data_IF_011516366038
#
_entry.id   IF_011516366038
#
_cell.length_a   1.000
_cell.length_b   1.000
_cell.length_c   1.000
_cell.angle_alpha   90.00
_cell.angle_beta   90.00
_cell.angle_gamma   90.00
#
_symmetry.space_group_name_H-M   'P 1'
#
loop_
_entity.id
_entity.type
_entity.pdbx_description
1 polymer ?
#
# COMPACT_ATOMS: atom_id res chain seq x y z
N UNK A 1 17.41 6.63 4.70
CA UNK A 1 17.33 7.64 5.84
C UNK A 1 16.44 6.20 6.76
N UNK A 2 16.09 5.58 8.07
CA UNK A 2 15.32 5.73 8.34
C UNK A 2 14.84 5.77 9.41
N UNK A 3 13.62 6.18 9.39
CA UNK A 3 12.44 7.20 10.06
C UNK A 3 12.63 6.33 11.53
N UNK A 4 11.87 7.36 12.68
CA UNK A 4 11.67 6.85 14.06
C UNK A 4 10.31 5.74 14.03
N UNK A 5 9.74 5.71 12.83
CA UNK A 5 8.67 4.81 12.53
C UNK A 5 8.82 3.48 12.36
N UNK A 6 10.35 3.64 10.97
CA UNK A 6 10.91 2.23 10.81
C UNK A 6 11.77 1.81 12.07
N UNK A 7 12.09 1.88 12.95
CA UNK A 7 13.05 1.58 14.10
C UNK A 7 13.41 0.13 14.32
N UNK A 8 11.97 -0.52 13.82
CA UNK A 8 12.23 -2.29 13.72
C UNK A 8 12.19 -2.60 12.96
N UNK A 9 11.85 -2.26 11.81
CA UNK A 9 12.29 -2.86 10.57
C UNK A 9 10.77 -2.07 9.12
N UNK A 10 11.63 -2.59 8.01
CA UNK A 10 10.40 -2.40 7.01
C UNK A 10 9.99 -4.14 6.32
N UNK A 11 8.66 -4.16 6.07
CA UNK A 11 8.61 -5.48 6.00
C UNK A 11 8.10 -5.77 4.98
N UNK A 12 8.03 -6.84 4.25
CA UNK A 12 6.96 -7.29 3.16
C UNK A 12 6.34 -6.57 2.14
N UNK A 13 7.07 -5.78 1.31
CA UNK A 13 7.20 -4.75 0.22
C UNK A 13 6.25 -6.05 -0.80
N UNK A 14 5.36 -5.76 -1.37
CA UNK A 14 4.63 -5.78 -2.65
C UNK A 14 4.46 -5.12 -3.62
N UNK A 15 5.84 -5.20 -4.68
CA UNK A 15 5.78 -4.30 -5.75
C UNK A 15 4.94 -4.61 -6.76
N UNK A 16 4.55 -3.51 -7.71
CA UNK A 16 3.94 -3.68 -8.92
C UNK A 16 4.42 -2.85 -9.91
N UNK A 17 4.56 -2.87 -11.39
CA UNK A 17 4.76 -2.06 -12.45
C UNK A 17 3.41 -1.48 -12.51
N UNK A 18 2.88 0.17 -12.08
CA UNK A 18 2.20 0.44 -12.48
C UNK A 18 1.85 1.33 -13.65
N UNK A 19 0.35 1.18 -14.24
CA UNK A 19 0.39 1.27 -15.60
C UNK A 19 0.25 3.19 -15.87
N UNK A 20 0.97 3.85 -15.89
CA UNK A 20 0.63 5.31 -16.34
C UNK A 20 0.47 5.96 -17.38
N UNK A 21 0.42 4.99 -18.47
CA UNK A 21 0.38 4.90 -19.91
C UNK A 21 1.49 5.84 -20.48
N UNK A 22 3.02 6.57 -19.68
CA UNK A 22 3.98 7.05 -20.47
C UNK A 22 5.05 6.79 -19.84
N UNK A 23 5.59 6.33 -18.74
CA UNK A 23 6.90 5.81 -17.77
C UNK A 23 6.63 4.70 -16.98
N UNK A 24 7.45 4.32 -17.13
CA UNK A 24 7.69 2.76 -15.97
C UNK A 24 7.62 3.09 -14.74
N UNK A 25 6.78 3.18 -13.51
CA UNK A 25 6.84 3.43 -12.54
C UNK A 25 6.50 2.46 -11.74
N UNK A 26 7.54 2.33 -10.57
CA UNK A 26 7.15 1.48 -9.87
C UNK A 26 6.94 1.32 -8.18
N UNK A 27 5.45 1.11 -7.88
CA UNK A 27 5.04 1.33 -6.68
C UNK A 27 5.04 -0.03 -5.27
N UNK A 28 5.41 -0.49 -4.20
CA UNK A 28 5.10 -0.79 -3.69
C UNK A 28 4.31 -0.43 -1.98
N UNK A 29 3.33 -1.65 -1.65
CA UNK A 29 3.16 -1.56 -0.13
C UNK A 29 3.75 -2.20 0.34
N UNK A 30 4.15 -1.36 1.79
CA UNK A 30 4.76 -2.04 2.77
C UNK A 30 4.30 -1.76 4.49
N UNK A 31 4.88 -3.08 5.11
CA UNK A 31 4.54 -2.84 6.74
C UNK A 31 5.40 -2.04 7.31
N UNK A 32 4.78 -0.48 8.36
CA UNK A 32 6.22 0.00 8.73
C UNK A 32 5.56 -0.56 10.13
N UNK A 33 6.56 -0.72 10.93
CA UNK A 33 6.53 -1.77 12.11
C UNK A 33 7.46 -1.00 13.44
N UNK A 34 6.92 -0.28 13.87
CA UNK A 34 6.90 0.76 15.09
C UNK A 34 7.60 -0.04 16.53
N UNK A 35 7.04 -1.56 16.48
CA UNK A 35 7.00 -2.41 17.84
C UNK A 35 5.72 -1.69 18.85
N UNK A 36 4.87 -0.98 18.43
CA UNK A 36 3.57 -0.14 19.49
C UNK A 36 2.52 -0.11 18.19
N UNK A 37 2.86 0.60 16.85
CA UNK A 37 1.75 0.45 15.86
C UNK A 37 2.08 0.27 14.51
N UNK A 38 1.40 -0.22 13.75
CA UNK A 38 1.56 -0.81 12.43
C UNK A 38 0.98 -0.04 11.33
N UNK A 39 1.56 0.12 10.07
CA UNK A 39 0.64 0.68 9.17
C UNK A 39 1.54 0.46 8.01
N UNK A 40 0.47 0.61 6.63
CA UNK A 40 0.79 0.46 5.13
C UNK A 40 1.80 1.80 4.80
N UNK A 41 2.57 1.93 4.26
CA UNK A 41 3.27 2.88 3.67
C UNK A 41 3.07 2.55 2.19
N UNK A 42 3.49 3.65 1.19
CA UNK A 42 3.71 3.54 0.20
C UNK A 42 5.12 3.96 -0.29
N UNK A 43 6.04 2.78 -1.12
CA UNK A 43 7.14 3.27 -2.01
C UNK A 43 6.90 3.09 -3.17
N UNK A 44 7.95 4.15 -3.63
CA UNK A 44 7.34 4.76 -5.62
C UNK A 44 9.20 4.74 -5.76
N UNK A 45 9.24 4.33 -6.92
CA UNK A 45 10.67 4.34 -7.71
C UNK A 45 10.41 3.98 -9.46
N UNK A 46 11.26 4.78 -9.97
CA UNK A 46 11.69 4.06 -11.88
C UNK A 46 13.04 3.69 -11.63
N UNK A 47 13.90 3.29 -10.84
CA UNK A 47 15.12 2.71 -11.11
C UNK A 47 15.55 1.55 -9.90
N UNK A 48 14.85 1.27 -9.00
CA UNK A 48 15.12 0.69 -7.67
C UNK A 48 16.68 1.23 -7.62
N UNK A 49 16.70 2.14 -7.47
CA UNK A 49 17.82 3.10 -6.70
C UNK A 49 17.74 4.35 -5.36
N UNK A 50 16.27 4.90 -6.29
CA UNK A 50 16.16 5.92 -5.63
C UNK A 50 14.68 6.16 -5.27
N UNK A 51 14.32 5.61 -3.76
CA UNK A 51 13.18 5.61 -3.35
C UNK A 51 12.31 6.63 -2.57
N UNK A 52 11.17 6.99 -3.24
CA UNK A 52 10.50 7.60 -2.14
C UNK A 52 9.69 6.96 -1.24
N UNK A 53 9.33 7.36 0.36
CA UNK A 53 8.98 6.60 0.91
C UNK A 53 7.37 7.41 1.28
N UNK A 54 6.00 7.26 1.56
CA UNK A 54 4.68 8.43 1.96
C UNK A 54 4.23 7.16 2.73
N UNK A 55 3.89 7.46 3.65
CA UNK A 55 2.38 7.04 4.88
C UNK A 55 0.96 6.73 3.81
N UNK A 56 0.60 5.75 3.82
CA UNK A 56 -0.51 5.78 3.43
C UNK A 56 -1.78 6.41 4.98
N UNK A 57 -2.72 7.28 4.74
CA UNK A 57 -3.83 7.48 5.13
C UNK A 57 -5.15 6.92 5.02
N UNK A 58 -6.14 6.80 5.97
CA UNK A 58 -7.46 6.28 6.12
C UNK A 58 -7.74 5.41 6.82
N UNK A 59 -8.63 4.73 6.77
CA UNK A 59 -8.68 3.41 7.91
C UNK A 59 -8.47 2.28 7.36
N UNK A 60 -8.25 2.00 6.48
CA UNK A 60 -7.91 0.38 5.80
C UNK A 60 -6.66 0.49 6.71
N UNK A 61 -5.48 1.77 5.82
CA UNK A 61 -3.88 1.67 6.21
C UNK A 61 -3.65 1.62 7.42
N UNK A 62 -4.38 1.31 8.29
CA UNK A 62 -3.53 1.33 9.75
C UNK A 62 -4.09 0.00 10.48
N UNK A 63 -3.85 -1.24 9.03
CA UNK A 63 -3.33 -1.77 9.27
C UNK A 63 -2.38 -2.73 8.31
N UNK A 64 -1.83 -4.31 7.98
CA UNK A 64 -0.86 -4.84 7.21
C UNK A 64 -2.07 -5.38 6.16
N UNK A 65 -0.74 -5.89 5.04
CA UNK A 65 -1.19 -7.22 3.96
C UNK A 65 -2.13 -6.00 2.91
N UNK A 66 -1.72 -4.78 2.57
CA UNK A 66 -1.95 -3.87 0.97
C UNK A 66 -1.51 -4.43 0.33
N UNK A 67 -2.41 -4.71 -0.83
CA UNK A 67 -1.34 -4.81 -2.69
C UNK A 67 -2.44 -3.67 -3.58
N UNK A 68 -1.52 -3.12 -4.06
CA UNK A 68 -1.95 -2.44 -5.24
C UNK A 68 -2.18 -3.11 -6.38
N UNK A 69 -3.36 -2.93 -7.33
CA UNK A 69 -3.34 -3.23 -8.91
C UNK A 69 -1.84 -2.45 -9.69
N UNK A 70 -1.92 -2.90 -10.52
CA UNK A 70 -1.10 -2.68 -11.77
C UNK A 70 -1.36 -1.51 -12.60
N UNK A 71 -3.10 -1.12 -12.55
CA UNK A 71 -3.36 -0.03 -12.80
C UNK A 71 -4.49 0.41 -11.91
N UNK A 72 -5.38 1.47 -12.45
CA UNK A 72 -6.72 2.11 -12.41
C UNK A 72 -7.83 1.11 -13.10
N UNK A 73 -8.92 0.93 -12.21
CA UNK A 73 -9.77 0.35 -12.71
C UNK A 73 -11.06 0.93 -12.30
N UNK A 74 -11.72 1.20 -13.91
CA UNK A 74 -13.15 2.19 -14.26
C UNK A 74 -12.26 3.67 -13.54
N UNK A 75 -11.34 4.10 -13.53
CA UNK A 75 -11.00 5.44 -13.72
C UNK A 75 -10.06 5.60 -11.86
N UNK A 76 -10.15 4.59 -11.01
CA UNK A 76 -10.03 4.15 -9.75
C UNK A 76 -8.89 3.82 -9.71
N UNK A 77 -7.92 4.17 -8.31
CA UNK A 77 -6.68 3.20 -7.66
C UNK A 77 -7.88 2.11 -7.04
N UNK A 78 -7.24 0.76 -6.99
CA UNK A 78 -7.72 -0.44 -6.85
C UNK A 78 -6.65 -1.29 -5.88
N UNK A 79 -6.73 -1.29 -4.56
CA UNK A 79 -5.88 -2.71 -3.53
C UNK A 79 -6.82 -3.86 -3.04
N UNK A 80 -5.89 -5.15 -3.04
CA UNK A 80 -6.42 -6.02 -1.82
C UNK A 80 -5.77 -5.33 -0.89
N UNK A 81 -6.64 -6.05 0.44
CA UNK A 81 -6.03 -5.59 1.70
C UNK A 81 -6.89 -6.46 3.19
N UNK A 82 -6.00 -6.34 4.11
CA UNK A 82 -6.69 -7.26 5.38
C UNK A 82 -6.97 -5.81 6.40
N UNK A 83 -7.98 -5.26 6.51
CA UNK A 83 -7.82 -4.23 6.83
C UNK A 83 -8.70 -4.78 8.51
N UNK A 84 -9.20 -5.98 8.32
CA UNK A 84 -9.79 -6.34 9.45
C UNK A 84 -8.29 -8.02 10.52
N UNK A 85 -7.42 -8.27 9.91
CA UNK A 85 -6.66 -8.82 9.89
C UNK A 85 -6.82 -10.18 9.55
N UNK A 86 -8.13 -10.77 8.86
CA UNK A 86 -8.82 -11.93 8.46
C UNK A 86 -9.12 -12.01 7.44
N UNK A 87 -9.85 -11.30 6.59
CA UNK A 87 -10.71 -10.96 5.55
C UNK A 87 -10.07 -10.76 4.33
N UNK A 88 -10.12 -10.88 3.19
CA UNK A 88 -9.38 -9.93 2.04
C UNK A 88 -10.43 -8.67 1.32
N UNK A 89 -10.38 -7.75 1.22
CA UNK A 89 -11.24 -6.85 0.96
C UNK A 89 -10.59 -6.32 -0.65
N UNK A 90 -11.72 -5.43 -1.17
CA UNK A 90 -11.23 -5.32 -2.26
C UNK A 90 -11.80 -3.54 -2.00
N UNK A 91 -10.63 -2.63 -1.68
CA UNK A 91 -10.82 -1.37 -2.23
C UNK A 91 -10.56 -0.83 -3.31
N UNK A 92 -11.46 0.79 -3.67
CA UNK A 92 -11.44 1.83 -4.45
C UNK A 92 -10.67 3.25 -3.67
N UNK A 93 -9.95 3.48 -4.42
CA UNK A 93 -9.59 5.06 -3.65
C UNK A 93 -9.53 5.89 -5.43
N UNK A 94 -9.84 7.33 -4.84
CA UNK A 94 -9.51 8.34 -5.92
C UNK A 94 -7.79 9.31 -5.98
N UNK A 95 -7.40 8.49 -4.59
CA UNK A 95 -6.35 9.06 -3.94
C UNK A 95 -5.87 8.22 -3.29
N UNK A 96 -4.33 7.55 -4.36
CA UNK A 96 -3.45 6.59 -4.12
C UNK A 96 -2.53 6.70 -2.78
N UNK A 97 -3.13 8.31 -1.95
CA UNK A 97 -2.38 8.49 -0.76
C UNK A 97 -3.53 8.19 0.72
N UNK A 98 -4.34 7.61 -0.17
CA UNK A 98 -5.91 7.99 1.33
C UNK A 98 -6.55 6.46 0.47
N UNK A 99 -6.72 5.65 1.86
CA UNK A 99 -7.62 4.72 1.71
C UNK A 99 -8.82 4.44 3.43
N UNK A 100 -9.78 3.93 2.64
CA UNK A 100 -10.60 4.22 3.80
C UNK A 100 -11.33 2.70 4.09
N UNK A 101 -12.01 2.32 3.28
CA UNK A 101 -12.85 0.86 3.47
C UNK A 101 -12.74 0.02 2.43
N UNK A 102 -13.39 -0.89 2.45
CA UNK A 102 -13.30 -2.07 1.29
C UNK A 102 -14.80 -3.14 1.46
N UNK A 103 -14.61 -3.81 0.40
CA UNK A 103 -15.75 -4.60 0.39
C UNK A 103 -15.51 -6.05 0.40
N UNK A 104 -15.27 -6.66 1.03
CA UNK A 104 -14.68 -8.07 1.50
C UNK A 104 -15.19 -9.10 0.49
N UNK A 105 -13.91 -9.44 -0.19
CA UNK A 105 -14.53 -10.89 -1.49
C UNK A 105 -14.03 -11.76 -1.46
N UNK A 106 -12.79 -12.38 0.19
CA UNK A 106 -12.96 -13.57 0.38
C UNK A 106 -13.01 -13.79 1.71
N UNK A 107 -13.61 -14.76 2.51
CA UNK A 107 -13.40 -15.22 3.57
C UNK A 107 -13.11 -16.58 4.02
N UNK A 108 -12.50 -16.61 5.04
CA UNK A 108 -12.02 -18.34 5.84
C UNK A 108 -12.53 -19.28 4.99
#
# INVERSE_FOLDING_TARGET
PITLSQSNGIEDARFVEFDTGERKIFYATYTDYSGRAIRSELIETTDFISFRLTPLGGLAARNKGMALFPRKIDGHYAMIGRQDNENLYLLYSDDLYAWESGQVILKP
#
